data_IF_199392718702
#
_entry.id   IF_199392718702
#
_cell.length_a   1.000
_cell.length_b   1.000
_cell.length_c   1.000
_cell.angle_alpha   90.00
_cell.angle_beta   90.00
_cell.angle_gamma   90.00
#
_symmetry.space_group_name_H-M   'P 1'
#
loop_
_entity.id
_entity.type
_entity.pdbx_description
1 polymer ?
#
# COMPACT_ATOMS: atom_id res chain seq x y z
N UNK A 1 8.45 10.29 13.41
CA UNK A 1 9.75 10.07 14.38
C UNK A 1 10.34 11.16 15.14
N UNK A 2 11.25 11.92 14.24
CA UNK A 2 12.22 12.67 14.93
C UNK A 2 11.54 13.69 16.31
N UNK A 3 10.04 14.19 16.08
CA UNK A 3 9.18 14.99 17.10
C UNK A 3 8.27 14.81 18.01
N UNK A 4 8.70 13.01 18.10
CA UNK A 4 7.74 12.03 18.46
C UNK A 4 8.34 11.58 19.97
N UNK A 5 9.63 11.65 20.17
CA UNK A 5 10.64 10.99 21.30
C UNK A 5 10.02 9.54 21.58
N UNK A 6 11.29 8.86 20.16
CA UNK A 6 10.54 7.46 20.21
C UNK A 6 11.29 7.28 21.31
N UNK A 7 10.45 5.50 21.63
CA UNK A 7 11.07 4.91 22.78
C UNK A 7 12.10 3.88 21.53
N UNK A 8 13.31 4.19 21.51
CA UNK A 8 14.31 3.35 20.49
C UNK A 8 15.57 3.25 21.33
N UNK A 9 15.81 1.83 21.32
CA UNK A 9 17.62 1.73 21.73
C UNK A 9 18.41 0.53 20.96
N UNK A 10 19.17 0.19 21.76
CA UNK A 10 20.20 -0.88 21.06
C UNK A 10 19.62 -2.36 21.49
N UNK A 11 18.41 -2.74 21.44
CA UNK A 11 18.00 -3.86 21.07
C UNK A 11 16.75 -4.34 20.17
N UNK A 12 16.75 -2.60 19.57
CA UNK A 12 15.70 -2.39 18.29
C UNK A 12 16.08 -2.39 16.97
N UNK A 13 15.63 -2.97 16.53
CA UNK A 13 15.53 -2.77 14.67
C UNK A 13 15.05 -1.65 14.21
N UNK A 14 15.40 -0.75 13.47
CA UNK A 14 14.79 0.41 13.04
C UNK A 14 15.35 0.31 11.22
N UNK A 15 13.43 0.25 10.90
CA UNK A 15 13.66 -0.18 9.14
C UNK A 15 13.26 1.34 8.65
N UNK A 16 14.41 2.17 7.55
CA UNK A 16 13.63 3.22 6.94
C UNK A 16 13.71 2.55 5.90
N UNK A 17 12.18 3.42 5.30
CA UNK A 17 12.23 2.69 3.75
C UNK A 17 12.29 4.69 2.99
N UNK A 18 13.03 4.69 1.79
CA UNK A 18 12.86 5.89 0.43
C UNK A 18 12.99 5.14 -0.57
N UNK A 19 12.33 5.57 -1.82
CA UNK A 19 12.84 5.33 -2.90
C UNK A 19 14.00 5.75 -3.63
N UNK A 20 14.69 6.94 -3.07
CA UNK A 20 15.97 7.54 -3.38
C UNK A 20 16.86 7.70 -2.52
N UNK A 21 16.77 7.33 -1.37
CA UNK A 21 17.39 7.12 -0.38
C UNK A 21 18.27 8.47 -0.17
N UNK A 22 17.43 9.57 -0.58
CA UNK A 22 17.79 11.31 -0.46
C UNK A 22 16.90 11.88 0.66
N UNK A 23 15.96 11.29 1.25
CA UNK A 23 14.63 12.05 1.97
C UNK A 23 15.73 12.92 2.67
N UNK A 24 15.26 13.61 3.43
CA UNK A 24 15.82 14.44 4.25
C UNK A 24 15.30 14.03 5.49
N UNK A 25 13.82 13.67 6.15
CA UNK A 25 13.34 13.24 7.24
C UNK A 25 13.53 12.04 7.12
N UNK A 26 13.55 11.09 6.35
CA UNK A 26 14.09 9.78 6.90
C UNK A 26 15.60 9.45 6.88
N UNK A 27 16.52 10.35 6.47
CA UNK A 27 17.58 10.27 7.09
C UNK A 27 17.92 11.01 8.29
N UNK A 28 16.95 11.96 8.45
CA UNK A 28 17.26 12.39 10.13
C UNK A 28 16.98 11.55 11.14
N UNK A 29 15.76 10.86 10.64
CA UNK A 29 14.96 9.79 11.29
C UNK A 29 15.76 8.21 11.69
N UNK A 30 16.59 7.75 10.83
CA UNK A 30 17.82 7.27 10.46
C UNK A 30 18.65 7.58 11.36
N UNK A 31 19.15 8.79 11.15
CA UNK A 31 20.28 9.51 12.49
C UNK A 31 20.05 9.35 14.03
N UNK A 32 18.50 9.82 14.25
CA UNK A 32 18.54 9.97 15.35
C UNK A 32 17.98 8.10 15.73
N UNK A 33 17.63 7.27 15.18
CA UNK A 33 17.58 5.77 15.87
C UNK A 33 18.75 5.66 16.20
N UNK A 34 19.94 5.82 15.28
CA UNK A 34 21.66 5.59 15.58
C UNK A 34 22.28 6.02 16.74
N UNK A 35 21.41 7.37 17.10
CA UNK A 35 22.18 7.98 17.94
C UNK A 35 21.90 7.68 19.14
N UNK A 36 20.71 6.92 19.28
CA UNK A 36 19.69 6.34 20.66
C UNK A 36 20.39 4.63 20.51
N UNK A 37 21.42 4.26 19.49
CA UNK A 37 21.82 2.79 19.58
C UNK A 37 21.23 1.70 19.26
N UNK A 38 20.02 2.48 18.28
CA UNK A 38 19.27 1.18 17.37
C UNK A 38 20.09 0.88 15.97
N UNK A 39 20.33 -0.72 15.66
CA UNK A 39 20.61 -0.90 14.56
C UNK A 39 19.62 -0.51 13.09
N UNK A 40 19.89 -0.17 11.93
CA UNK A 40 19.12 0.53 11.33
C UNK A 40 19.61 -0.27 9.81
N UNK A 41 18.31 -0.74 9.11
CA UNK A 41 17.94 -1.47 7.66
C UNK A 41 17.57 -0.34 7.08
N UNK A 42 17.80 -0.28 6.18
CA UNK A 42 17.69 1.09 5.28
C UNK A 42 17.06 -0.20 3.73
N UNK A 43 15.66 0.48 3.17
CA UNK A 43 15.28 -0.23 1.85
C UNK A 43 15.40 0.59 0.80
N UNK A 44 16.09 0.67 -0.33
CA UNK A 44 16.40 1.50 -0.84
C UNK A 44 16.56 1.17 -2.39
N UNK A 45 16.06 2.32 -3.24
CA UNK A 45 16.10 1.85 -4.95
C UNK A 45 17.71 2.31 -5.33
N UNK A 46 18.46 3.46 -4.64
CA UNK A 46 19.16 3.91 -5.15
C UNK A 46 20.39 3.53 -4.56
N UNK A 47 21.37 3.02 -5.69
CA UNK A 47 22.78 2.17 -4.90
C UNK A 47 23.33 3.45 -4.63
N UNK A 48 24.31 3.46 -3.41
CA UNK A 48 25.16 4.44 -2.65
C UNK A 48 24.40 5.96 -2.49
N UNK A 49 23.02 5.80 -2.43
CA UNK A 49 22.60 7.53 -1.82
C UNK A 49 22.65 7.38 0.02
N UNK A 50 22.73 8.44 0.04
CA UNK A 50 22.97 9.09 1.90
C UNK A 50 22.33 8.26 2.27
N UNK A 51 21.25 7.82 2.65
CA UNK A 51 20.45 6.79 3.34
C UNK A 51 21.20 5.31 2.88
N UNK A 52 21.47 5.06 2.07
CA UNK A 52 21.81 3.62 2.23
C UNK A 52 23.53 3.42 2.79
N UNK A 53 24.38 4.87 2.73
CA UNK A 53 25.49 5.12 3.13
C UNK A 53 26.00 4.85 4.74
N UNK A 54 24.53 5.61 5.11
CA UNK A 54 24.46 5.57 6.37
C UNK A 54 23.70 5.01 7.49
N UNK A 55 23.12 3.89 6.86
CA UNK A 55 22.55 2.58 7.37
C UNK A 55 23.97 1.81 7.81
N UNK A 56 23.50 0.49 8.83
CA UNK A 56 24.49 -0.34 8.94
C UNK A 56 23.71 -1.54 8.33
N UNK A 57 22.93 -1.77 7.93
CA UNK A 57 22.30 -2.99 6.88
C UNK A 57 21.56 -2.06 5.40
N UNK A 58 21.70 -2.70 4.16
CA UNK A 58 20.83 -2.04 3.34
C UNK A 58 20.30 -3.35 2.31
N UNK A 59 18.89 -3.41 1.65
CA UNK A 59 18.18 -3.93 1.33
C UNK A 59 18.08 -2.87 -0.01
N UNK A 60 18.52 -3.54 -1.66
CA UNK A 60 17.85 -2.85 -2.69
C UNK A 60 17.11 -3.41 -3.71
N UNK A 61 15.90 -2.39 -3.29
CA UNK A 61 14.87 -3.02 -3.94
C UNK A 61 15.08 -3.37 -5.67
N UNK A 62 15.88 -2.68 -6.29
CA UNK A 62 15.95 -3.10 -8.01
C UNK A 62 15.03 -2.64 -8.73
N UNK A 63 14.14 -1.80 -8.47
CA UNK A 63 13.04 -1.30 -9.17
C UNK A 63 13.46 -0.74 -10.41
N UNK A 64 15.01 -0.53 -10.81
CA UNK A 64 15.33 0.49 -11.92
C UNK A 64 15.19 2.00 -11.18
N UNK A 65 15.62 2.72 -12.78
CA UNK A 65 15.05 4.38 -12.37
C UNK A 65 13.56 4.84 -12.31
N UNK A 66 13.46 5.73 -11.17
CA UNK A 66 11.61 5.44 -11.30
C UNK A 66 11.98 6.83 -11.43
N UNK A 67 10.60 6.93 -12.53
CA UNK A 67 11.00 8.57 -13.40
C UNK A 67 9.36 9.34 -13.08
N UNK A 68 8.32 8.58 -12.57
CA UNK A 68 7.15 8.88 -12.80
C UNK A 68 7.12 9.72 -11.19
N UNK A 69 6.82 10.78 -10.60
CA UNK A 69 6.69 11.17 -9.27
C UNK A 69 5.53 10.72 -8.06
N UNK A 70 4.32 9.59 -9.07
CA UNK A 70 3.90 9.29 -8.37
C UNK A 70 4.06 7.77 -7.68
N UNK A 71 6.10 7.49 -8.37
CA UNK A 71 6.50 6.21 -7.69
C UNK A 71 5.59 4.69 -7.63
N UNK A 72 5.25 4.45 -8.83
CA UNK A 72 3.77 3.29 -8.67
C UNK A 72 4.53 2.04 -8.24
N UNK A 73 5.56 2.23 -9.32
CA UNK A 73 6.67 0.18 -9.26
C UNK A 73 7.45 0.43 -7.87
N UNK A 74 7.83 1.54 -7.50
CA UNK A 74 8.49 1.49 -6.12
C UNK A 74 7.95 0.99 -5.02
N UNK A 75 6.53 1.32 -4.84
CA UNK A 75 5.57 1.01 -3.66
C UNK A 75 5.72 -0.69 -3.98
N UNK A 76 5.38 -1.19 -4.97
CA UNK A 76 4.90 -2.64 -5.28
C UNK A 76 6.15 -3.31 -5.04
N UNK A 77 7.80 -2.74 -5.05
CA UNK A 77 8.94 -3.85 -4.98
C UNK A 77 9.17 -3.26 -3.10
N UNK A 78 9.04 -2.18 -2.69
CA UNK A 78 9.15 -2.00 -1.29
C UNK A 78 8.37 -2.64 -0.60
N UNK A 79 7.32 -3.37 -0.58
CA UNK A 79 5.85 -4.17 -0.69
C UNK A 79 6.61 -5.75 -0.66
N UNK A 80 7.24 -6.04 -1.62
CA UNK A 80 7.67 -7.20 -2.06
C UNK A 80 8.64 -7.41 -0.73
N UNK A 81 9.75 -6.56 -0.91
CA UNK A 81 11.11 -6.44 0.14
C UNK A 81 10.65 -6.75 1.54
N UNK A 82 9.40 -6.14 1.63
CA UNK A 82 9.31 -5.79 3.29
C UNK A 82 8.20 -7.43 3.27
N UNK A 83 7.56 -8.39 2.56
CA UNK A 83 7.07 -9.74 2.28
C UNK A 83 8.00 -10.38 2.83
N UNK A 84 9.34 -10.42 1.92
CA UNK A 84 10.46 -11.48 1.89
C UNK A 84 11.16 -11.19 2.90
N UNK A 85 11.03 -9.93 4.01
CA UNK A 85 11.64 -9.44 5.24
C UNK A 85 10.81 -10.42 6.82
N UNK A 86 9.35 -10.46 6.41
CA UNK A 86 8.52 -10.69 6.95
C UNK A 86 8.70 -12.47 6.95
N UNK A 87 8.50 -12.92 5.85
CA UNK A 87 8.23 -14.37 5.74
C UNK A 87 10.08 -14.66 5.92
N UNK A 88 10.97 -14.63 6.30
CA UNK A 88 12.29 -14.55 6.55
C UNK A 88 12.90 -14.63 7.95
N UNK A 89 11.61 -13.71 8.39
CA UNK A 89 11.80 -13.52 9.85
C UNK A 89 11.11 -14.68 10.56
N UNK A 90 9.28 -14.96 10.24
CA UNK A 90 8.62 -16.20 10.60
C UNK A 90 9.48 -17.10 10.36
N UNK A 91 10.19 -17.44 9.46
CA UNK A 91 10.85 -19.16 9.28
C UNK A 91 12.05 -19.02 10.56
N UNK A 92 12.42 -17.84 10.08
CA UNK A 92 14.16 -17.67 11.28
C UNK A 92 13.91 -18.29 12.50
N UNK A 93 12.81 -17.78 13.03
CA UNK A 93 11.51 -17.88 14.59
C UNK A 93 10.54 -18.52 14.50
N UNK A 94 10.91 -19.47 14.01
CA UNK A 94 10.11 -21.13 13.89
C UNK A 94 8.44 -20.48 13.92
N UNK A 95 8.33 -19.14 13.06
CA UNK A 95 6.45 -18.69 13.79
C UNK A 95 5.88 -19.66 12.13
N UNK A 96 6.78 -20.02 11.14
CA UNK A 96 5.84 -20.95 10.18
C UNK A 96 7.00 -22.17 9.63
N UNK A 97 5.92 -23.07 9.40
CA UNK A 97 6.90 -24.43 8.52
C UNK A 97 7.74 -23.74 7.29
N UNK A 98 8.73 -24.86 6.79
CA UNK A 98 9.47 -24.72 5.90
C UNK A 98 8.39 -24.84 4.29
N UNK A 99 7.25 -25.59 4.37
CA UNK A 99 6.39 -25.95 3.34
C UNK A 99 5.82 -24.43 2.98
N UNK A 100 5.28 -23.82 4.32
CA UNK A 100 4.61 -22.86 4.09
C UNK A 100 5.43 -21.11 3.88
N UNK A 101 6.73 -21.51 4.00
CA UNK A 101 7.73 -20.55 3.41
C UNK A 101 7.91 -20.73 2.32
N UNK A 102 7.94 -22.03 1.95
CA UNK A 102 8.77 -22.26 0.36
C UNK A 102 7.28 -21.69 -0.50
N UNK A 103 5.99 -22.20 -0.14
CA UNK A 103 4.92 -21.59 -0.85
C UNK A 103 4.71 -20.22 -0.62
N UNK A 104 4.60 -19.26 -0.27
CA UNK A 104 4.47 -17.99 0.38
C UNK A 104 5.81 -17.16 -0.66
N UNK A 105 7.31 -18.02 -0.94
CA UNK A 105 8.30 -17.69 -1.48
C UNK A 105 7.47 -17.86 -2.99
N UNK A 106 6.80 -19.00 -3.70
CA UNK A 106 6.31 -19.34 -4.48
C UNK A 106 5.35 -18.50 -5.33
N UNK A 107 4.28 -18.25 -4.42
CA UNK A 107 3.15 -16.90 -4.54
C UNK A 107 3.97 -15.88 -5.04
N UNK A 108 4.99 -15.14 -4.13
CA UNK A 108 5.94 -14.00 -4.45
C UNK A 108 6.60 -13.75 -6.13
N UNK A 109 7.16 -15.13 -6.40
CA UNK A 109 7.79 -15.16 -7.79
C UNK A 109 6.84 -15.19 -8.99
N UNK A 110 5.29 -15.53 -8.68
CA UNK A 110 4.25 -15.91 -9.49
C UNK A 110 3.78 -14.06 -9.65
N UNK A 111 3.98 -12.87 -8.68
CA UNK A 111 3.63 -11.80 -8.80
C UNK A 111 3.47 -11.02 -10.32
N UNK A 112 4.79 -11.40 -10.92
CA UNK A 112 5.37 -10.43 -12.63
C UNK A 112 4.01 -11.38 -13.74
N UNK A 113 4.06 -12.21 -13.43
CA UNK A 113 2.55 -13.22 -14.24
C UNK A 113 1.16 -12.68 -14.15
N UNK A 114 0.70 -12.67 -12.57
CA UNK A 114 -0.42 -12.05 -11.83
C UNK A 114 -0.22 -10.50 -12.33
N UNK A 115 0.20 -9.58 -12.23
CA UNK A 115 0.52 -8.16 -12.77
C UNK A 115 0.30 -8.45 -13.94
N UNK A 116 1.08 -9.02 -14.86
CA UNK A 116 0.81 -8.65 -16.56
C UNK A 116 -0.64 -9.71 -16.67
N UNK A 117 -1.38 -10.25 -16.29
CA UNK A 117 -3.02 -10.62 -16.32
C UNK A 117 -3.71 -9.34 -15.74
N UNK A 118 -3.54 -8.45 -14.70
CA UNK A 118 -4.23 -7.69 -14.28
C UNK A 118 -4.30 -6.56 -15.61
N UNK A 119 -3.24 -5.99 -15.89
CA UNK A 119 -2.97 -5.21 -17.29
C UNK A 119 -3.39 -5.15 -18.66
N UNK A 120 -4.11 -6.68 -18.47
CA UNK A 120 -5.02 -7.00 -19.97
C UNK A 120 -6.58 -6.54 -19.36
N UNK A 121 -6.66 -5.73 -18.47
CA UNK A 121 -7.94 -5.23 -18.17
C UNK A 121 -8.06 -3.45 -18.32
N UNK A 122 -6.86 -3.18 -18.45
CA UNK A 122 -6.80 -1.36 -19.10
C UNK A 122 -7.42 -0.76 -19.45
N UNK A 123 -8.16 -1.34 -20.52
CA UNK A 123 -9.20 -0.66 -21.16
C UNK A 123 -10.40 -0.19 -20.63
N UNK A 124 -10.95 -1.30 -19.77
CA UNK A 124 -12.09 -1.29 -18.72
C UNK A 124 -11.36 -0.36 -17.47
N UNK A 125 -10.51 0.10 -16.98
CA UNK A 125 -10.28 0.95 -16.00
C UNK A 125 -10.14 2.11 -16.88
N UNK A 126 -9.51 2.45 -17.92
CA UNK A 126 -9.47 3.44 -18.58
C UNK A 126 -11.12 4.49 -19.08
N UNK A 127 -12.30 3.19 -19.64
CA UNK A 127 -13.46 3.28 -19.71
C UNK A 127 -14.28 3.93 -18.61
N UNK A 128 -13.78 3.36 -17.07
CA UNK A 128 -14.38 3.78 -15.86
C UNK A 128 -13.84 5.46 -15.81
N UNK A 129 -12.58 5.17 -15.70
CA UNK A 129 -11.63 6.63 -15.36
C UNK A 129 -12.53 7.71 -16.43
N UNK A 130 -12.68 7.39 -17.67
CA UNK A 130 -13.36 8.57 -18.72
C UNK A 130 -14.86 9.11 -18.02
N UNK A 131 -15.80 8.54 -17.06
CA UNK A 131 -16.67 8.56 -16.53
C UNK A 131 -16.52 9.55 -15.31
N UNK A 132 -15.54 9.32 -14.66
CA UNK A 132 -15.63 10.13 -13.68
C UNK A 132 -14.09 11.03 -13.24
N UNK A 133 -13.94 11.43 -14.18
CA UNK A 133 -12.66 12.27 -14.59
C UNK A 133 -12.76 13.77 -14.17
N UNK A 134 -14.28 13.88 -14.17
CA UNK A 134 -14.84 15.92 -13.08
C UNK A 134 -15.06 15.66 -12.23
N UNK A 135 -14.89 14.61 -11.08
CA UNK A 135 -15.58 14.18 -9.77
C UNK A 135 -14.63 15.33 -9.38
N UNK A 136 -15.38 15.86 -8.06
CA UNK A 136 -14.53 17.07 -7.46
C UNK A 136 -13.96 16.53 -6.19
N UNK A 137 -14.20 15.66 -5.46
CA UNK A 137 -13.93 14.36 -4.61
C UNK A 137 -14.07 12.90 -4.90
N UNK A 138 -13.05 12.36 -4.42
CA UNK A 138 -13.73 10.60 -4.22
C UNK A 138 -13.20 9.93 -3.36
N UNK A 139 -14.09 8.99 -2.68
CA UNK A 139 -13.71 8.71 -1.55
C UNK A 139 -13.03 7.07 -1.87
N UNK A 140 -12.25 6.53 -1.13
CA UNK A 140 -11.64 5.41 -1.30
C UNK A 140 -12.01 4.37 0.05
N UNK A 141 -12.28 3.32 0.10
CA UNK A 141 -12.75 2.37 1.39
C UNK A 141 -12.36 0.83 1.15
N UNK A 142 -11.94 0.55 2.82
CA UNK A 142 -11.52 -0.61 2.68
C UNK A 142 -11.27 -1.30 4.04
N UNK A 143 -10.63 -2.56 4.33
CA UNK A 143 -10.71 -3.14 5.70
C UNK A 143 -9.37 -3.43 5.73
N UNK A 144 -9.00 -3.94 6.66
CA UNK A 144 -7.52 -3.94 7.07
C UNK A 144 -6.39 -4.04 5.88
N UNK A 145 -5.98 -4.70 5.19
CA UNK A 145 -4.85 -4.44 3.92
C UNK A 145 -5.61 -3.73 2.88
N UNK A 146 -6.69 -3.88 2.80
CA UNK A 146 -7.66 -3.17 2.08
C UNK A 146 -7.52 -2.04 1.85
N UNK A 147 -7.66 -1.74 3.33
CA UNK A 147 -7.83 -0.15 3.69
C UNK A 147 -6.17 0.51 3.68
N UNK A 148 -5.16 -0.27 3.70
CA UNK A 148 -4.06 0.15 3.36
C UNK A 148 -3.69 0.49 2.35
N UNK A 149 -4.49 -0.40 1.30
CA UNK A 149 -4.34 -0.63 0.36
C UNK A 149 -4.98 0.77 -0.55
N UNK A 150 -6.25 1.15 0.42
CA UNK A 150 -7.10 2.32 0.08
C UNK A 150 -6.24 3.84 -0.22
N UNK A 151 -5.44 3.49 1.27
CA UNK A 151 -4.43 4.99 1.17
C UNK A 151 -3.73 5.25 0.09
N UNK A 152 -3.27 4.36 -0.07
CA UNK A 152 -2.20 3.97 -1.12
C UNK A 152 -2.62 4.92 -2.48
N UNK A 153 -3.88 4.13 -2.60
CA UNK A 153 -5.03 4.90 -3.89
C UNK A 153 -5.35 5.90 -4.08
N UNK A 154 -5.71 6.59 -2.60
CA UNK A 154 -5.80 8.18 -2.81
C UNK A 154 -4.40 8.87 -2.62
N UNK A 155 -3.78 8.48 -2.28
CA UNK A 155 -2.41 9.75 -2.29
C UNK A 155 -2.11 9.40 -3.40
N UNK A 156 -1.99 8.42 -4.65
CA UNK A 156 -1.59 8.52 -6.00
C UNK A 156 -2.49 9.02 -6.93
N UNK A 157 -4.22 8.92 -6.98
CA UNK A 157 -5.19 9.67 -7.22
C UNK A 157 -4.85 10.96 -7.34
N UNK A 158 -4.62 11.99 -6.12
CA UNK A 158 -4.15 13.50 -5.64
C UNK A 158 -2.92 13.52 -6.34
N UNK A 159 -1.81 12.81 -6.36
CA UNK A 159 -0.72 13.21 -7.27
C UNK A 159 -0.31 13.06 -8.91
N UNK A 160 -1.56 12.33 -8.88
CA UNK A 160 -1.27 11.86 -10.32
C UNK A 160 -2.58 13.35 -11.20
N UNK A 161 -4.32 13.36 -10.37
CA UNK A 161 -5.23 13.90 -11.38
C UNK A 161 -5.29 15.59 -10.41
N UNK A 162 -4.72 15.49 -9.72
CA UNK A 162 -5.21 16.64 -8.46
C UNK A 162 -6.90 16.76 -7.80
N UNK A 163 -7.62 15.35 -8.05
CA UNK A 163 -8.62 15.42 -7.28
C UNK A 163 -8.81 14.95 -6.10
N UNK A 164 -9.29 15.72 -5.29
CA UNK A 164 -9.71 15.83 -3.43
C UNK A 164 -9.95 13.92 -3.51
N UNK A 165 -9.27 13.39 -2.70
CA UNK A 165 -9.54 12.08 -2.43
C UNK A 165 -9.15 11.80 -1.41
N UNK A 166 -9.96 11.33 -0.45
CA UNK A 166 -10.07 10.70 1.04
C UNK A 166 -9.94 8.82 1.19
N UNK A 167 -8.85 8.45 1.97
CA UNK A 167 -9.35 6.95 2.23
C UNK A 167 -9.74 6.72 3.64
N UNK A 168 -10.83 5.87 3.76
CA UNK A 168 -11.31 5.75 5.21
C UNK A 168 -11.42 3.88 5.52
N UNK A 169 -11.25 3.50 6.67
CA UNK A 169 -11.28 2.52 6.97
C UNK A 169 -13.26 2.16 6.66
N UNK A 170 -13.92 1.31 5.89
CA UNK A 170 -14.96 1.19 5.49
C UNK A 170 -15.87 1.07 6.85
N UNK A 171 -15.87 0.33 7.98
CA UNK A 171 -16.03 0.22 9.34
C UNK A 171 -16.92 1.71 9.81
N UNK A 172 -15.25 2.65 9.38
CA UNK A 172 -15.27 3.87 10.20
C UNK A 172 -16.53 4.66 9.56
N UNK A 173 -16.90 4.48 8.17
CA UNK A 173 -17.42 5.89 7.38
C UNK A 173 -18.38 5.97 7.86
N UNK A 174 -19.23 5.31 8.93
CA UNK A 174 -20.55 5.59 9.04
C UNK A 174 -20.86 6.63 10.43
N UNK A 175 -19.56 6.99 11.18
CA UNK A 175 -18.99 7.06 12.36
C UNK A 175 -19.06 9.04 12.17
N UNK A 176 -19.58 9.22 10.95
CA UNK A 176 -19.34 10.77 10.55
C UNK A 176 -18.83 11.00 8.98
N UNK A 177 -17.96 10.42 8.83
CA UNK A 177 -17.39 10.98 7.42
C UNK A 177 -18.31 10.71 6.62
N UNK A 178 -19.85 9.79 6.79
CA UNK A 178 -20.73 9.62 5.82
C UNK A 178 -21.18 11.34 5.31
N UNK A 179 -21.24 11.87 5.96
CA UNK A 179 -22.01 13.02 6.04
C UNK A 179 -20.82 14.05 4.73
N UNK A 180 -20.02 13.73 4.23
CA UNK A 180 -18.74 14.49 3.40
C UNK A 180 -19.71 13.38 1.94
N UNK A 181 -20.39 12.18 2.22
CA UNK A 181 -20.72 11.64 0.61
C UNK A 181 -22.15 12.26 -0.11
N UNK A 182 -22.16 12.73 -0.90
CA UNK A 182 -23.30 13.29 -1.63
C UNK A 182 -23.83 12.43 -3.12
N UNK A 183 -24.80 12.68 -3.52
CA UNK A 183 -25.44 12.40 -4.59
C UNK A 183 -24.24 12.85 -5.75
N UNK A 184 -24.08 12.01 -6.49
CA UNK A 184 -23.07 11.69 -7.15
C UNK A 184 -21.25 11.67 -6.88
N UNK A 185 -21.52 11.48 -6.16
CA UNK A 185 -19.92 11.73 -5.43
C UNK A 185 -19.27 9.89 -5.70
N UNK A 186 -17.98 9.88 -6.27
CA UNK A 186 -17.29 8.49 -6.69
C UNK A 186 -17.02 7.45 -5.09
N UNK A 187 -17.17 6.36 -4.76
CA UNK A 187 -16.16 5.73 -3.73
C UNK A 187 -15.85 5.00 -4.51
N UNK A 188 -14.69 4.25 -4.21
CA UNK A 188 -13.73 3.30 -4.90
C UNK A 188 -13.74 2.12 -3.48
N UNK A 189 -14.64 1.28 -3.38
CA UNK A 189 -14.10 0.18 -2.36
C UNK A 189 -13.47 -1.08 -2.53
N UNK A 190 -12.42 -1.40 -2.01
CA UNK A 190 -11.82 -2.40 -2.06
C UNK A 190 -12.08 -3.92 -1.15
N UNK A 191 -11.97 -4.82 -1.42
CA UNK A 191 -12.59 -5.82 -0.81
C UNK A 191 -12.01 -7.09 -1.48
N UNK A 192 -10.85 -7.52 -1.41
CA UNK A 192 -10.43 -8.50 -1.42
C UNK A 192 -10.27 -9.48 -0.67
N UNK A 193 -10.07 -9.40 0.31
CA UNK A 193 -10.04 -10.28 1.93
C UNK A 193 -11.69 -11.02 2.10
N UNK A 194 -11.07 -12.63 1.70
CA UNK A 194 -12.53 -13.30 1.81
C UNK A 194 -13.44 -13.29 3.29
N UNK A 195 -12.44 -13.24 4.65
CA UNK A 195 -13.32 -13.23 5.57
C UNK A 195 -14.08 -11.90 6.20
N UNK A 196 -13.32 -10.48 5.41
CA UNK A 196 -14.20 -9.39 5.34
C UNK A 196 -15.06 -8.73 4.56
N UNK A 197 -15.41 -9.71 3.13
CA UNK A 197 -15.93 -9.44 2.09
C UNK A 197 -17.33 -8.84 2.39
N UNK A 198 -17.48 -10.15 3.25
CA UNK A 198 -19.73 -9.72 3.26
C UNK A 198 -19.54 -7.97 4.04
N UNK A 199 -18.47 -8.00 5.15
CA UNK A 199 -18.59 -6.81 5.74
C UNK A 199 -18.39 -5.49 4.96
N UNK A 200 -17.35 -5.56 4.30
CA UNK A 200 -17.39 -4.56 3.07
C UNK A 200 -18.10 -4.08 1.99
N UNK A 201 -18.87 -5.18 1.71
CA UNK A 201 -20.00 -5.04 0.74
C UNK A 201 -21.23 -4.73 1.51
N UNK A 202 -21.55 -4.66 2.43
CA UNK A 202 -22.66 -4.47 3.75
C UNK A 202 -22.45 -3.25 4.10
N UNK A 203 -21.08 -1.97 3.96
CA UNK A 203 -20.92 -1.06 3.64
C UNK A 203 -21.25 0.16 2.51
N UNK A 204 -20.85 -0.70 1.50
CA UNK A 204 -20.90 -0.37 0.64
C UNK A 204 -22.57 0.23 0.00
N UNK A 205 -23.11 -1.32 0.24
CA UNK A 205 -24.52 -1.30 0.34
C UNK A 205 -25.38 0.01 0.89
N UNK A 206 -25.14 0.05 1.89
CA UNK A 206 -25.65 1.26 2.91
C UNK A 206 -25.18 2.40 2.77
N UNK A 207 -24.10 2.56 1.40
CA UNK A 207 -23.39 4.27 1.37
C UNK A 207 -24.16 4.16 -0.08
N UNK A 208 -24.87 3.11 -0.91
CA UNK A 208 -25.52 3.23 -1.62
C UNK A 208 -27.50 3.22 -1.51
N UNK A 209 -27.28 2.71 -1.07
CA UNK A 209 -29.13 3.36 -0.55
C UNK A 209 -29.12 4.46 0.59
N UNK A 210 -28.50 4.68 0.88
CA UNK A 210 -28.78 6.23 1.42
C UNK A 210 -28.38 7.67 0.46
N UNK A 211 -27.57 7.26 -0.36
CA UNK A 211 -26.93 8.01 -1.28
C UNK A 211 -27.01 7.36 -2.92
N UNK A 212 -27.53 8.37 -3.89
CA UNK A 212 -26.69 8.27 -5.23
C UNK A 212 -26.01 8.40 -6.06
N UNK A 213 -25.18 7.21 -5.34
CA UNK A 213 -23.47 7.33 -5.37
C UNK A 213 -23.02 6.17 -6.36
N UNK A 214 -22.16 6.58 -7.24
CA UNK A 214 -21.35 5.76 -8.17
C UNK A 214 -20.68 4.82 -7.26
N UNK A 215 -20.45 3.75 -7.54
CA UNK A 215 -19.48 2.93 -6.67
C UNK A 215 -18.76 2.14 -7.12
N UNK A 216 -17.44 2.13 -7.49
CA UNK A 216 -16.75 1.24 -8.18
C UNK A 216 -16.40 0.47 -6.83
N UNK A 217 -17.14 -1.22 -7.74
CA UNK A 217 -16.12 -2.67 -6.53
C UNK A 217 -14.96 -2.42 -7.13
N UNK A 218 -14.08 -2.45 -6.84
CA UNK A 218 -12.69 -3.47 -7.25
C UNK A 218 -12.98 -4.59 -6.49
N UNK A 219 -13.96 -5.30 -7.43
CA UNK A 219 -13.91 -6.92 -6.44
C UNK A 219 -13.12 -8.10 -6.65
N UNK A 220 -12.57 -8.56 -6.14
CA UNK A 220 -11.85 -9.97 -6.07
C UNK A 220 -11.85 -10.58 -7.70
N UNK A 221 -12.69 -10.04 -8.61
CA UNK A 221 -13.17 -10.18 -9.97
C UNK A 221 -11.97 -10.39 -10.68
N UNK A 222 -10.68 -9.40 -10.59
CA UNK A 222 -9.65 -9.60 -11.09
C UNK A 222 -8.65 -10.60 -10.03
N UNK A 223 -9.33 -11.00 -9.39
CA UNK A 223 -8.46 -12.14 -8.27
C UNK A 223 -8.85 -13.21 -8.59
N UNK A 224 -10.14 -13.59 -9.01
CA UNK A 224 -10.76 -14.87 -9.45
C UNK A 224 -10.54 -15.83 -10.68
N UNK A 225 -9.29 -15.07 -11.33
CA UNK A 225 -8.60 -15.87 -11.75
C UNK A 225 -7.20 -15.82 -11.27
N UNK A 226 -7.05 -15.83 -9.79
CA UNK A 226 -5.76 -16.43 -8.89
C UNK A 226 -6.26 -17.56 -8.16
N UNK A 227 -7.52 -18.41 -8.27
CA UNK A 227 -7.78 -19.25 -7.55
C UNK A 227 -7.72 -20.80 -8.30
N UNK A 228 -6.53 -20.27 -8.65
CA UNK A 228 -6.51 -22.17 -9.07
C UNK A 228 -5.26 -22.88 -8.69
#
# INVERSE_FOLDING_TARGET
FRYCDPIVGKDDLVIVISQSGETADTKAALEEAKARGARVLSIVNVVGSAIAKASDDVIYTWAGPEIAVATTKAYSTQLTVIYLIAAYMADKLGKISKEEYADFIKEIESLPDKVAEILKSKEDVQYLASKFYNCHSIFFIGRNLDYAVSLEGSLKLKEISYIHSEAYAAGELKHGTISLIEDGTLVVALATGKNLFDKTVSNVTYVTYSYSVAVIRLLCCIIKGLRH
#
